data_IF_125335308005
#
_entry.id   IF_125335308005
#
_cell.length_a   1.000
_cell.length_b   1.000
_cell.length_c   1.000
_cell.angle_alpha   90.00
_cell.angle_beta   90.00
_cell.angle_gamma   90.00
#
_symmetry.space_group_name_H-M   'P 1'
#
loop_
_entity.id
_entity.type
_entity.pdbx_description
1 polymer ?
#
# COMPACT_ATOMS: atom_id res chain seq x y z
N UNK A 1 -105.76 -90.34 -70.11
CA UNK A 1 -104.84 -88.69 -69.64
C UNK A 1 -104.66 -88.79 -68.35
N UNK A 2 -104.90 -89.65 -67.48
CA UNK A 2 -104.04 -89.37 -66.40
C UNK A 2 -102.77 -89.56 -65.94
N UNK A 3 -102.30 -90.23 -66.59
CA UNK A 3 -100.40 -91.10 -66.27
C UNK A 3 -99.46 -90.04 -66.89
N UNK A 4 -99.89 -89.18 -67.72
CA UNK A 4 -98.32 -88.41 -67.81
C UNK A 4 -98.55 -86.93 -66.90
N UNK A 5 -99.43 -86.37 -66.20
CA UNK A 5 -99.70 -85.26 -65.00
C UNK A 5 -98.52 -86.08 -64.38
N UNK A 6 -98.80 -87.33 -63.95
CA UNK A 6 -98.31 -88.13 -62.45
C UNK A 6 -96.60 -88.36 -63.01
N UNK A 7 -96.17 -88.19 -64.22
CA UNK A 7 -94.73 -88.81 -64.52
C UNK A 7 -94.10 -87.04 -64.69
N UNK A 8 -94.88 -86.36 -64.85
CA UNK A 8 -94.60 -84.66 -65.06
C UNK A 8 -94.13 -84.35 -63.44
N UNK A 9 -95.23 -84.37 -62.43
CA UNK A 9 -95.27 -83.68 -61.23
C UNK A 9 -94.41 -84.70 -60.19
N UNK A 10 -93.78 -85.97 -60.92
CA UNK A 10 -92.28 -87.26 -60.32
C UNK A 10 -91.01 -86.40 -60.96
N UNK A 11 -90.73 -86.16 -62.15
CA UNK A 11 -89.68 -85.67 -62.97
C UNK A 11 -89.28 -83.89 -62.18
N UNK A 12 -90.52 -83.37 -61.86
CA UNK A 12 -90.33 -81.88 -61.03
C UNK A 12 -90.10 -82.02 -59.56
N UNK A 13 -90.84 -83.00 -58.90
CA UNK A 13 -90.24 -83.19 -57.64
C UNK A 13 -88.63 -84.11 -57.47
N UNK A 14 -88.30 -84.83 -58.33
CA UNK A 14 -86.89 -85.27 -59.06
C UNK A 14 -86.10 -83.83 -59.01
N UNK A 15 -86.45 -83.43 -59.69
CA UNK A 15 -85.42 -81.84 -59.94
C UNK A 15 -85.64 -81.55 -58.55
N UNK A 16 -86.30 -80.68 -58.09
CA UNK A 16 -86.63 -79.90 -56.98
C UNK A 16 -85.88 -80.54 -55.85
N UNK A 17 -86.00 -81.82 -55.85
CA UNK A 17 -85.03 -82.62 -54.72
C UNK A 17 -83.34 -82.61 -55.51
N UNK A 18 -83.05 -82.47 -56.33
CA UNK A 18 -81.79 -82.64 -56.70
C UNK A 18 -80.55 -80.89 -56.44
N UNK A 19 -82.50 -79.71 -56.44
CA UNK A 19 -82.07 -78.76 -56.40
C UNK A 19 -81.90 -78.37 -54.98
N UNK A 20 -82.34 -78.94 -54.12
CA UNK A 20 -82.86 -78.65 -52.87
C UNK A 20 -81.13 -79.61 -52.17
N UNK A 21 -80.92 -80.66 -52.98
CA UNK A 21 -79.68 -81.25 -52.21
C UNK A 21 -78.54 -80.53 -52.59
N UNK A 22 -78.19 -79.89 -54.14
CA UNK A 22 -77.42 -79.08 -54.13
C UNK A 22 -77.00 -77.88 -53.60
N UNK A 23 -78.28 -76.87 -53.29
CA UNK A 23 -78.33 -75.45 -52.32
C UNK A 23 -78.42 -76.18 -51.16
N UNK A 24 -78.73 -77.58 -50.35
CA UNK A 24 -77.86 -77.70 -49.07
C UNK A 24 -76.55 -78.29 -49.15
N UNK A 25 -75.98 -78.82 -50.27
CA UNK A 25 -74.24 -79.19 -50.03
C UNK A 25 -73.66 -77.61 -50.38
N UNK A 26 -74.26 -76.48 -51.23
CA UNK A 26 -73.64 -75.51 -51.34
C UNK A 26 -73.10 -74.24 -49.71
N UNK A 27 -74.82 -75.02 -49.05
CA UNK A 27 -74.84 -74.31 -48.26
C UNK A 27 -73.99 -74.92 -47.07
N UNK A 28 -73.72 -76.16 -46.56
CA UNK A 28 -72.69 -76.98 -46.12
C UNK A 28 -71.26 -76.34 -46.09
N UNK A 29 -70.81 -76.35 -47.85
CA UNK A 29 -69.96 -75.75 -48.35
C UNK A 29 -69.46 -74.54 -47.90
N UNK A 30 -70.46 -73.51 -48.05
CA UNK A 30 -70.73 -71.91 -47.50
C UNK A 30 -70.30 -71.74 -46.02
N UNK A 31 -70.54 -72.66 -44.93
CA UNK A 31 -70.69 -73.20 -43.47
C UNK A 31 -69.13 -73.31 -43.18
N UNK A 32 -68.91 -74.17 -43.96
CA UNK A 32 -67.67 -74.87 -43.50
C UNK A 32 -66.50 -74.34 -43.90
N UNK A 33 -66.63 -73.49 -44.85
CA UNK A 33 -65.60 -72.19 -45.57
C UNK A 33 -65.42 -71.04 -44.62
N UNK A 34 -67.06 -70.48 -44.21
CA UNK A 34 -66.62 -69.69 -42.98
C UNK A 34 -66.18 -70.10 -41.82
N UNK A 35 -66.23 -71.59 -41.36
CA UNK A 35 -65.92 -71.43 -40.17
C UNK A 35 -64.43 -71.98 -39.88
N UNK A 36 -63.78 -72.32 -41.67
CA UNK A 36 -62.09 -72.39 -41.41
C UNK A 36 -62.05 -70.78 -41.39
N UNK A 37 -62.45 -69.88 -42.43
CA UNK A 37 -62.18 -68.39 -42.06
C UNK A 37 -62.13 -67.69 -40.67
N UNK A 38 -63.13 -67.85 -39.80
CA UNK A 38 -63.55 -67.98 -38.16
C UNK A 38 -61.80 -67.97 -37.36
N UNK A 39 -61.74 -69.69 -37.81
CA UNK A 39 -60.93 -70.26 -37.32
C UNK A 39 -59.37 -69.85 -37.78
N UNK A 40 -59.28 -69.22 -38.73
CA UNK A 40 -58.33 -68.44 -39.12
C UNK A 40 -57.96 -67.65 -38.49
N UNK A 41 -58.83 -66.63 -38.35
CA UNK A 41 -59.37 -65.33 -37.96
C UNK A 41 -58.88 -65.63 -36.38
N UNK A 42 -59.26 -66.41 -35.88
CA UNK A 42 -59.13 -66.65 -34.34
C UNK A 42 -57.61 -66.85 -34.14
N UNK A 43 -57.02 -67.75 -34.82
CA UNK A 43 -55.34 -67.91 -34.64
C UNK A 43 -54.72 -67.10 -34.84
N UNK A 44 -55.32 -65.93 -36.13
CA UNK A 44 -53.93 -64.77 -36.01
C UNK A 44 -54.47 -63.90 -35.02
N UNK A 45 -55.29 -63.61 -34.17
CA UNK A 45 -55.69 -62.65 -33.20
C UNK A 45 -54.98 -63.20 -31.97
N UNK A 46 -55.23 -64.78 -31.51
CA UNK A 46 -54.26 -65.28 -30.75
C UNK A 46 -52.88 -64.92 -31.07
N UNK A 47 -52.23 -64.77 -32.13
CA UNK A 47 -50.59 -64.85 -32.56
C UNK A 47 -50.67 -63.33 -32.39
N UNK A 48 -51.62 -62.50 -32.49
CA UNK A 48 -51.32 -61.45 -32.47
C UNK A 48 -51.27 -60.87 -31.19
N UNK A 49 -51.92 -61.20 -30.03
CA UNK A 49 -51.63 -60.87 -28.68
C UNK A 49 -50.81 -61.99 -27.97
N UNK A 50 -49.98 -62.79 -28.27
CA UNK A 50 -49.10 -63.12 -27.54
C UNK A 50 -47.53 -62.46 -28.21
N UNK A 51 -48.01 -61.91 -29.44
CA UNK A 51 -46.74 -61.00 -29.88
C UNK A 51 -46.71 -59.76 -29.16
N UNK A 52 -47.91 -59.39 -29.21
CA UNK A 52 -48.01 -58.14 -28.37
C UNK A 52 -47.69 -58.30 -26.85
N UNK A 53 -48.03 -59.39 -25.84
CA UNK A 53 -47.53 -59.63 -24.84
C UNK A 53 -46.18 -60.03 -24.80
N UNK A 54 -45.61 -60.54 -25.55
CA UNK A 54 -44.23 -60.17 -25.50
C UNK A 54 -43.37 -59.32 -25.84
N UNK A 55 -43.95 -58.37 -26.51
CA UNK A 55 -43.58 -57.02 -26.78
C UNK A 55 -43.38 -55.69 -25.79
N UNK A 56 -44.33 -55.95 -25.20
CA UNK A 56 -44.25 -55.53 -23.79
C UNK A 56 -43.95 -56.38 -22.59
N UNK A 57 -43.42 -57.62 -22.39
CA UNK A 57 -42.48 -58.00 -21.72
C UNK A 57 -40.85 -57.40 -22.08
N UNK A 58 -40.92 -57.72 -23.33
CA UNK A 58 -39.75 -56.99 -23.63
C UNK A 58 -39.30 -55.34 -23.59
N UNK A 59 -40.06 -54.38 -23.69
CA UNK A 59 -40.39 -53.49 -23.47
C UNK A 59 -39.93 -52.90 -21.47
N UNK A 60 -40.82 -53.77 -20.82
CA UNK A 60 -40.45 -54.14 -19.26
C UNK A 60 -39.18 -54.14 -18.76
N UNK A 61 -38.42 -55.38 -19.51
CA UNK A 61 -37.24 -55.73 -19.35
C UNK A 61 -36.05 -54.53 -19.64
N UNK A 62 -36.48 -54.19 -20.58
CA UNK A 62 -35.30 -53.14 -21.60
C UNK A 62 -35.44 -52.11 -20.28
N UNK A 63 -36.54 -51.27 -20.06
CA UNK A 63 -37.20 -50.31 -18.89
C UNK A 63 -36.20 -50.42 -17.52
N UNK A 64 -36.91 -51.89 -16.94
CA UNK A 64 -36.20 -51.89 -15.58
C UNK A 64 -34.91 -52.01 -15.99
N UNK A 65 -33.92 -52.61 -17.06
CA UNK A 65 -32.54 -53.13 -17.61
C UNK A 65 -31.99 -51.12 -17.32
N UNK A 66 -32.56 -50.35 -18.24
CA UNK A 66 -32.09 -48.97 -17.99
C UNK A 66 -32.07 -48.22 -16.59
N UNK A 67 -33.02 -48.60 -15.78
CA UNK A 67 -33.23 -47.73 -14.56
C UNK A 67 -32.64 -48.40 -13.53
N UNK A 68 -31.74 -50.05 -13.69
CA UNK A 68 -30.64 -50.23 -13.32
C UNK A 68 -29.07 -49.91 -13.54
N UNK A 69 -29.28 -49.52 -14.90
CA UNK A 69 -28.01 -49.00 -15.23
C UNK A 69 -28.13 -47.48 -14.80
N UNK A 70 -29.06 -46.63 -14.73
CA UNK A 70 -29.23 -45.43 -14.14
C UNK A 70 -29.03 -45.68 -12.32
N UNK A 71 -29.17 -46.32 -12.05
CA UNK A 71 -29.05 -46.60 -10.69
C UNK A 71 -27.81 -46.59 -10.03
N UNK A 72 -27.06 -47.46 -11.15
CA UNK A 72 -25.73 -47.72 -11.19
C UNK A 72 -24.26 -46.34 -11.78
N UNK A 73 -24.84 -45.69 -12.61
CA UNK A 73 -24.20 -44.55 -12.62
C UNK A 73 -24.06 -43.45 -11.58
N UNK A 74 -25.62 -43.37 -10.81
CA UNK A 74 -25.71 -42.40 -10.33
C UNK A 74 -24.72 -42.73 -9.06
N UNK A 75 -24.67 -43.69 -8.30
CA UNK A 75 -24.28 -44.35 -7.52
C UNK A 75 -22.37 -44.17 -8.03
N UNK A 76 -22.31 -44.48 -9.03
CA UNK A 76 -20.37 -44.37 -9.81
C UNK A 76 -20.52 -42.79 -9.21
N UNK A 77 -21.22 -41.48 -10.35
CA UNK A 77 -21.33 -40.24 -9.78
C UNK A 77 -21.31 -39.79 -8.42
N UNK A 78 -22.12 -40.40 -7.75
CA UNK A 78 -21.27 -40.12 -6.27
C UNK A 78 -20.52 -40.44 -5.97
N UNK A 79 -19.56 -41.59 -5.86
CA UNK A 79 -18.48 -42.16 -5.50
C UNK A 79 -17.27 -41.38 -5.83
N UNK A 80 -17.53 -40.43 -7.29
CA UNK A 80 -16.33 -40.37 -7.74
C UNK A 80 -16.19 -38.74 -7.51
N UNK A 81 -17.59 -38.11 -7.21
CA UNK A 81 -18.04 -36.90 -6.44
C UNK A 81 -17.42 -36.71 -4.96
N UNK A 82 -17.61 -37.83 -4.10
CA UNK A 82 -16.98 -37.50 -2.99
C UNK A 82 -15.33 -37.84 -2.79
N UNK A 83 -14.47 -39.01 -3.69
CA UNK A 83 -13.51 -38.74 -3.99
C UNK A 83 -12.96 -37.52 -4.53
N UNK A 84 -12.86 -36.77 -5.24
CA UNK A 84 -13.19 -35.63 -5.73
C UNK A 84 -12.89 -34.50 -4.50
N UNK A 85 -13.73 -34.53 -3.38
CA UNK A 85 -14.19 -33.81 -2.34
C UNK A 85 -13.24 -34.00 -1.57
N UNK A 86 -12.76 -35.50 -0.96
CA UNK A 86 -12.02 -36.33 -0.51
C UNK A 86 -10.04 -35.65 -1.30
N UNK A 87 -10.21 -35.92 -2.04
CA UNK A 87 -8.48 -35.21 -2.71
C UNK A 87 -8.61 -33.97 -2.87
N UNK A 88 -9.48 -32.85 -3.07
CA UNK A 88 -9.72 -31.25 -2.50
C UNK A 88 -9.40 -31.04 -1.41
N UNK A 89 -9.64 -31.21 -0.54
CA UNK A 89 -9.57 -31.72 1.06
C UNK A 89 -7.73 -31.91 1.28
N UNK A 90 -7.71 -32.97 1.13
CA UNK A 90 -6.25 -33.29 0.93
C UNK A 90 -5.08 -32.17 0.39
N UNK A 91 -5.58 -31.84 -0.71
CA UNK A 91 -4.76 -31.07 -1.75
C UNK A 91 -4.75 -29.62 -0.53
N UNK A 92 -6.16 -29.02 -0.18
CA UNK A 92 -6.20 -27.77 0.32
C UNK A 92 -5.57 -27.81 2.31
N UNK A 93 -5.30 -29.21 2.79
CA UNK A 93 -4.72 -29.41 3.80
C UNK A 93 -3.30 -29.05 3.26
N UNK A 94 -2.53 -29.50 2.69
CA UNK A 94 -0.51 -30.00 1.55
C UNK A 94 -0.89 -28.31 0.90
N UNK A 95 -1.39 -27.60 0.71
CA UNK A 95 -1.11 -26.19 0.24
C UNK A 95 -1.61 -25.05 1.91
N UNK A 96 -1.86 -25.38 2.72
CA UNK A 96 -2.29 -24.61 3.94
C UNK A 96 -0.61 -25.61 4.66
N UNK A 97 -0.26 -26.01 5.08
CA UNK A 97 1.20 -26.86 5.41
C UNK A 97 2.06 -26.36 4.58
N UNK A 98 2.30 -26.02 3.48
CA UNK A 98 3.38 -25.81 2.30
C UNK A 98 3.74 -23.76 3.17
N UNK A 99 2.28 -23.20 2.68
CA UNK A 99 2.14 -22.34 3.21
C UNK A 99 2.54 -21.33 4.88
N UNK A 100 2.26 -22.42 5.03
CA UNK A 100 3.05 -22.63 7.11
C UNK A 100 4.39 -22.55 7.18
N UNK A 101 4.80 -23.57 6.22
CA UNK A 101 6.46 -23.72 6.16
C UNK A 101 7.29 -22.51 5.42
N UNK A 102 6.70 -22.21 4.45
CA UNK A 102 7.16 -20.61 3.65
C UNK A 102 7.06 -19.41 4.78
N UNK A 103 6.04 -19.27 5.61
CA UNK A 103 5.66 -18.10 6.44
C UNK A 103 6.53 -18.49 7.59
N UNK A 104 6.94 -19.34 7.82
CA UNK A 104 8.22 -19.81 8.54
C UNK A 104 9.58 -19.45 8.51
N UNK A 105 9.85 -19.99 7.21
CA UNK A 105 10.81 -19.51 6.63
C UNK A 105 11.07 -18.09 6.63
N UNK A 106 10.07 -17.51 6.06
CA UNK A 106 10.32 -16.05 5.71
C UNK A 106 10.24 -15.14 6.79
N UNK A 107 10.15 -15.29 8.30
CA UNK A 107 9.74 -15.22 8.68
C UNK A 107 11.16 -15.27 9.79
N UNK A 108 12.47 -16.41 9.51
CA UNK A 108 13.29 -17.32 9.96
C UNK A 108 14.22 -15.73 9.29
N UNK A 109 14.19 -15.73 7.94
CA UNK A 109 15.00 -15.04 7.15
C UNK A 109 14.56 -13.90 7.46
N UNK A 110 13.15 -12.80 7.64
CA UNK A 110 13.20 -11.38 8.09
C UNK A 110 14.15 -11.18 9.77
N UNK A 111 13.77 -12.17 10.82
CA UNK A 111 14.80 -12.39 11.58
C UNK A 111 16.45 -12.45 11.62
N UNK A 112 16.75 -13.08 10.52
CA UNK A 112 18.04 -13.36 10.31
C UNK A 112 18.64 -11.44 9.42
N UNK A 113 17.57 -11.22 8.36
CA UNK A 113 18.20 -9.66 7.93
C UNK A 113 18.33 -8.94 9.06
N UNK A 114 17.46 -8.62 10.04
CA UNK A 114 17.51 -7.73 11.11
C UNK A 114 18.48 -7.72 12.09
N UNK A 115 18.61 -9.19 12.38
CA UNK A 115 20.23 -9.14 13.20
C UNK A 115 21.34 -8.21 12.15
N UNK A 116 21.50 -9.12 10.91
CA UNK A 116 22.57 -8.47 10.14
C UNK A 116 22.45 -6.86 10.14
N UNK A 117 21.42 -6.67 9.57
CA UNK A 117 20.96 -4.51 10.19
C UNK A 117 21.24 -4.10 11.66
N UNK A 118 21.08 -4.64 12.31
CA UNK A 118 21.36 -4.32 13.65
C UNK A 118 23.33 -4.22 14.03
N UNK A 119 23.52 -5.45 13.47
CA UNK A 119 24.73 -5.78 13.54
C UNK A 119 25.80 -4.52 12.69
N UNK A 120 25.33 -4.55 11.53
CA UNK A 120 25.38 -3.19 10.56
C UNK A 120 25.56 -1.67 11.09
N UNK A 121 24.55 -1.44 11.60
CA UNK A 121 24.06 -0.11 12.36
C UNK A 121 25.27 0.01 13.93
N UNK A 122 25.43 -1.41 13.97
CA UNK A 122 26.54 -1.36 15.19
C UNK A 122 27.47 -0.94 14.92
N UNK A 123 28.38 -1.75 13.49
CA UNK A 123 29.46 -1.06 13.21
C UNK A 123 29.73 0.33 12.52
N UNK A 124 28.67 0.56 11.85
CA UNK A 124 28.49 2.23 11.25
C UNK A 124 28.65 2.79 12.56
N UNK A 125 27.92 2.91 13.76
CA UNK A 125 28.08 3.50 15.09
C UNK A 125 29.72 3.53 15.71
N UNK A 126 30.28 2.13 15.21
CA UNK A 126 31.65 1.95 15.70
C UNK A 126 32.60 2.84 14.72
N UNK A 127 32.42 2.60 13.61
CA UNK A 127 32.84 3.15 12.82
C UNK A 127 32.94 5.19 12.89
N UNK A 128 31.80 5.54 13.15
CA UNK A 128 31.56 6.90 13.64
C UNK A 128 32.30 6.82 14.69
N UNK A 129 32.04 6.26 15.91
CA UNK A 129 32.80 6.87 16.82
C UNK A 129 34.51 6.87 16.83
N UNK A 130 34.95 5.78 15.90
CA UNK A 130 36.27 5.34 15.80
C UNK A 130 36.79 6.98 14.29
N UNK A 131 36.24 7.24 13.64
CA UNK A 131 36.15 8.42 12.75
C UNK A 131 36.20 10.04 13.72
N UNK A 132 35.42 9.71 14.37
CA UNK A 132 35.08 10.88 15.82
C UNK A 132 36.12 11.07 16.64
N UNK A 133 37.17 9.55 16.84
CA UNK A 133 38.05 9.96 17.75
C UNK A 133 39.63 10.04 16.89
N UNK A 134 39.31 9.82 15.59
CA UNK A 134 40.66 10.32 14.76
C UNK A 134 40.30 11.65 14.35
N UNK A 135 39.57 12.23 14.03
CA UNK A 135 38.65 13.33 13.82
C UNK A 135 39.52 14.41 14.79
N UNK A 136 38.80 13.90 16.08
CA UNK A 136 39.37 14.36 17.19
C UNK A 136 41.01 14.75 17.49
N UNK A 137 41.34 13.33 17.63
CA UNK A 137 43.13 13.26 17.14
C UNK A 137 43.75 14.30 16.29
N UNK A 138 42.96 14.20 15.06
CA UNK A 138 43.70 15.26 13.69
C UNK A 138 43.45 16.60 14.26
N UNK A 139 42.21 17.12 15.46
CA UNK A 139 41.76 18.16 15.35
C UNK A 139 43.06 18.88 16.61
N UNK A 140 43.09 17.72 17.63
CA UNK A 140 44.32 17.94 18.85
C UNK A 140 45.73 18.28 18.19
N UNK A 141 45.67 17.48 16.98
CA UNK A 141 47.39 17.62 16.60
C UNK A 141 47.51 18.92 15.27
N UNK A 142 46.26 19.10 14.96
CA UNK A 142 46.18 20.62 13.87
C UNK A 142 46.41 21.49 14.95
N UNK A 143 45.73 21.57 16.28
CA UNK A 143 45.40 22.40 17.49
C UNK A 143 46.93 22.34 17.77
N UNK A 144 47.82 21.76 17.71
CA UNK A 144 49.09 21.52 18.15
C UNK A 144 50.46 22.68 17.32
N UNK A 145 49.33 21.87 15.70
CA UNK A 145 51.01 22.32 14.79
C UNK A 145 50.25 23.76 13.89
N UNK A 146 48.97 24.26 14.27
CA UNK A 146 48.29 25.58 13.68
C UNK A 146 48.40 26.48 15.24
N UNK A 147 49.48 26.63 15.45
CA UNK A 147 50.12 27.92 16.01
C UNK A 147 49.42 29.47 15.40
N UNK A 148 47.96 29.55 15.00
CA UNK A 148 47.59 30.77 14.81
C UNK A 148 46.39 31.16 15.30
N UNK A 149 46.66 32.33 15.82
CA UNK A 149 45.44 33.01 16.62
C UNK A 149 44.20 33.38 15.95
N UNK A 150 43.22 32.98 16.71
CA UNK A 150 41.71 33.33 15.90
C UNK A 150 41.58 34.61 16.08
N UNK A 151 41.83 35.38 14.58
CA UNK A 151 40.90 36.65 14.98
C UNK A 151 39.56 37.12 15.93
N UNK A 152 39.90 37.44 16.83
CA UNK A 152 38.77 37.91 17.97
C UNK A 152 37.43 38.63 17.09
N UNK A 153 36.56 37.63 16.33
CA UNK A 153 35.38 38.10 16.17
C UNK A 153 34.61 37.81 17.22
N UNK A 154 33.60 39.30 18.04
CA UNK A 154 33.10 38.98 19.32
C UNK A 154 31.57 38.13 18.84
N UNK A 155 31.43 36.80 18.72
CA UNK A 155 30.35 36.23 18.13
C UNK A 155 29.28 36.42 19.97
N UNK A 156 28.01 36.45 18.86
CA UNK A 156 26.76 36.93 19.78
C UNK A 156 27.03 35.62 20.31
N UNK A 157 26.37 35.87 21.89
CA UNK A 157 26.53 34.79 23.22
C UNK A 157 25.57 33.45 22.28
N UNK A 158 24.40 33.56 21.91
CA UNK A 158 23.99 32.65 21.27
C UNK A 158 24.30 31.68 20.34
N UNK A 159 25.69 32.43 19.71
CA UNK A 159 26.58 31.80 18.05
C UNK A 159 27.36 31.26 19.05
N UNK A 160 27.79 31.93 19.98
CA UNK A 160 29.37 31.44 20.56
C UNK A 160 29.43 30.63 21.39
N UNK A 161 28.17 29.59 22.08
CA UNK A 161 28.05 28.80 22.66
C UNK A 161 28.38 27.63 21.57
N UNK A 162 27.96 27.76 20.55
CA UNK A 162 27.82 26.58 19.72
C UNK A 162 29.37 25.87 18.88
N UNK A 163 30.15 27.03 19.38
CA UNK A 163 31.47 27.02 19.35
C UNK A 163 32.46 26.68 20.23
N UNK A 164 31.94 26.87 21.34
CA UNK A 164 32.40 26.60 22.34
C UNK A 164 33.19 25.01 22.35
N UNK A 165 34.64 24.62 22.11
CA UNK A 165 35.46 23.45 22.59
C UNK A 165 35.15 23.10 23.69
N UNK A 166 34.78 21.85 24.16
CA UNK A 166 35.19 21.05 25.36
C UNK A 166 36.25 21.53 25.65
N UNK A 167 36.26 21.97 27.18
CA UNK A 167 37.66 22.45 27.62
C UNK A 167 38.47 20.88 27.78
N UNK A 168 39.29 20.71 27.71
CA UNK A 168 40.23 19.34 28.17
C UNK A 168 39.96 18.91 29.40
N UNK A 169 39.04 17.84 29.74
CA UNK A 169 38.78 17.28 31.03
C UNK A 169 39.57 17.51 31.77
N UNK A 170 39.35 18.73 33.25
CA UNK A 170 40.24 18.69 34.45
C UNK A 170 39.90 17.48 35.07
N UNK A 171 41.03 16.68 35.72
CA UNK A 171 41.32 15.54 36.22
C UNK A 171 40.01 15.77 37.43
N UNK A 172 39.05 15.18 37.52
CA UNK A 172 37.73 15.32 38.80
C UNK A 172 37.06 14.53 38.72
N UNK A 173 35.78 14.56 39.40
CA UNK A 173 34.12 13.87 39.18
C UNK A 173 33.39 14.66 37.55
N UNK A 174 33.41 13.70 37.09
CA UNK A 174 32.46 13.58 35.94
C UNK A 174 31.37 15.01 35.96
N UNK A 175 31.85 16.35 35.12
CA UNK A 175 30.90 17.29 35.31
C UNK A 175 29.13 16.71 35.47
N UNK A 176 28.37 16.91 35.94
CA UNK A 176 26.93 16.81 36.55
C UNK A 176 26.28 17.05 35.29
N UNK A 177 26.61 17.98 34.28
CA UNK A 177 25.48 18.19 32.94
C UNK A 177 26.27 18.59 32.32
N UNK A 178 26.30 18.62 30.63
CA UNK A 178 26.82 18.95 29.83
C UNK A 178 25.72 19.44 28.92
N UNK A 179 26.19 20.56 27.74
CA UNK A 179 25.65 21.63 26.45
C UNK A 179 24.86 20.26 25.92
N UNK A 180 25.04 19.21 25.87
CA UNK A 180 24.43 18.18 24.73
C UNK A 180 23.41 17.32 25.57
N UNK A 181 23.33 17.58 27.26
CA UNK A 181 22.26 16.81 27.68
C UNK A 181 21.09 18.62 28.24
N UNK A 182 21.49 19.10 28.04
CA UNK A 182 20.47 20.52 28.11
C UNK A 182 19.81 20.73 26.78
N UNK A 183 20.41 20.23 25.71
CA UNK A 183 20.16 20.66 23.94
C UNK A 183 19.43 19.26 24.02
N UNK A 184 19.25 17.85 24.56
CA UNK A 184 18.94 17.09 24.35
C UNK A 184 17.59 16.95 25.06
N UNK A 185 17.43 17.76 26.09
CA UNK A 185 16.17 17.29 26.95
C UNK A 185 15.15 18.60 26.13
N UNK A 186 15.75 19.91 26.05
CA UNK A 186 14.87 20.74 25.53
C UNK A 186 14.49 20.95 23.96
N UNK A 187 14.86 19.51 23.25
CA UNK A 187 14.17 18.71 22.37
C UNK A 187 14.01 18.07 22.46
N UNK A 188 13.10 17.23 23.36
CA UNK A 188 12.53 16.14 24.22
C UNK A 188 11.31 17.07 24.37
N UNK A 189 11.21 17.84 25.48
CA UNK A 189 10.39 18.72 25.77
C UNK A 189 9.27 19.63 24.60
N UNK A 190 10.41 19.95 23.74
CA UNK A 190 9.79 20.39 22.49
C UNK A 190 8.86 19.99 21.77
N UNK A 191 9.83 18.72 21.10
CA UNK A 191 8.69 17.43 20.40
C UNK A 191 7.37 16.95 21.16
N UNK A 192 7.43 16.62 22.74
CA UNK A 192 6.59 16.13 22.98
C UNK A 192 5.31 17.60 23.61
N UNK A 193 5.63 18.35 24.06
CA UNK A 193 4.60 19.59 24.61
C UNK A 193 4.76 21.30 23.77
N UNK A 194 5.90 21.11 22.64
CA UNK A 194 5.63 22.36 22.04
C UNK A 194 6.65 23.13 22.62
N UNK A 195 7.62 24.18 21.52
CA UNK A 195 8.62 24.75 21.65
C UNK A 195 8.50 26.17 22.89
N UNK A 196 6.99 26.39 23.17
CA UNK A 196 6.31 27.51 23.68
C UNK A 196 6.82 27.15 25.28
N UNK A 197 6.75 25.77 25.28
CA UNK A 197 7.07 25.17 27.24
C UNK A 197 8.27 24.77 27.31
N UNK A 198 9.02 25.53 26.41
CA UNK A 198 10.86 25.30 26.64
C UNK A 198 10.85 26.94 27.33
N UNK A 199 11.03 26.28 28.34
CA UNK A 199 11.59 27.80 29.61
C UNK A 199 12.75 27.02 30.53
N UNK A 200 13.92 28.01 30.80
CA UNK A 200 14.87 27.51 31.97
C UNK A 200 14.20 26.56 32.82
N UNK A 201 13.16 27.36 33.83
CA UNK A 201 12.76 26.49 34.65
C UNK A 201 12.01 25.20 34.32
N UNK A 202 11.35 24.93 33.49
CA UNK A 202 10.94 23.62 32.98
C UNK A 202 11.97 22.65 32.68
N UNK A 203 13.52 23.55 31.86
CA UNK A 203 14.23 22.33 31.23
C UNK A 203 14.86 22.46 32.56
N UNK A 204 15.28 22.83 33.60
CA UNK A 204 16.46 22.14 34.79
C UNK A 204 15.14 21.53 35.64
N UNK A 205 13.62 21.65 35.63
CA UNK A 205 13.32 20.38 36.66
C UNK A 205 13.65 19.39 35.47
N UNK A 206 13.06 18.99 34.12
CA UNK A 206 13.35 17.65 33.68
C UNK A 206 14.73 16.78 33.26
N UNK A 207 15.91 18.15 33.85
CA UNK A 207 17.22 17.50 33.79
C UNK A 207 17.25 16.94 35.70
N UNK A 208 16.49 17.90 36.72
CA UNK A 208 16.55 17.22 38.19
C UNK A 208 17.23 18.18 38.63
N UNK A 209 17.71 19.24 37.94
CA UNK A 209 18.73 20.55 38.57
C UNK A 209 17.82 22.15 38.62
N UNK A 210 18.26 22.52 39.64
CA UNK A 210 18.07 23.73 39.89
C UNK A 210 18.00 24.95 39.07
N UNK A 211 17.05 25.88 38.16
CA UNK A 211 17.64 27.06 37.06
C UNK A 211 18.97 27.76 37.31
N UNK A 212 19.46 28.08 38.79
CA UNK A 212 20.99 28.92 38.98
C UNK A 212 21.65 27.78 37.93
N UNK A 213 21.53 26.39 38.39
CA UNK A 213 22.69 25.54 37.75
C UNK A 213 22.43 25.42 36.67
N UNK A 214 21.63 25.45 35.45
CA UNK A 214 21.71 25.83 34.23
C UNK A 214 22.72 26.88 33.73
N UNK A 215 22.27 28.06 34.01
CA UNK A 215 22.74 29.10 34.23
C UNK A 215 24.38 29.31 34.08
N UNK A 216 24.99 28.03 34.28
CA UNK A 216 26.84 27.84 34.47
C UNK A 216 26.70 27.64 33.45
N UNK A 217 26.51 26.58 32.40
CA UNK A 217 26.05 26.26 30.97
C UNK A 217 25.63 27.25 29.86
N UNK A 218 24.83 27.74 30.03
CA UNK A 218 24.08 28.75 28.98
C UNK A 218 23.58 29.93 29.43
N UNK A 219 23.93 31.12 28.66
CA UNK A 219 23.31 32.49 29.79
C UNK A 219 22.04 32.99 29.29
N UNK A 220 21.30 32.41 28.72
CA UNK A 220 19.74 32.85 28.22
C UNK A 220 19.20 31.11 27.35
N UNK A 221 18.01 31.66 27.46
CA UNK A 221 16.84 30.99 26.46
C UNK A 221 17.81 30.38 25.29
N UNK A 222 18.07 31.75 24.64
CA UNK A 222 18.30 31.78 22.84
C UNK A 222 19.24 31.08 22.62
N UNK A 223 20.76 30.72 23.71
CA UNK A 223 21.89 30.34 23.74
C UNK A 223 21.13 28.52 23.43
N UNK A 224 20.03 28.16 25.14
CA UNK A 224 19.44 26.94 24.63
C UNK A 224 18.91 26.68 23.41
N UNK A 225 17.99 27.30 22.64
CA UNK A 225 17.36 27.67 21.55
C UNK A 225 18.29 27.00 20.22
N UNK A 226 19.50 27.70 20.58
CA UNK A 226 20.83 27.76 19.04
C UNK A 226 20.94 26.46 19.42
N UNK A 227 21.61 25.63 20.51
CA UNK A 227 22.17 24.57 20.77
C UNK A 227 21.27 23.11 20.43
N UNK A 228 20.00 23.79 20.85
CA UNK A 228 18.72 23.02 20.98
C UNK A 228 18.84 22.24 19.12
N UNK A 229 18.71 23.06 18.23
CA UNK A 229 18.63 23.65 16.85
C UNK A 229 19.76 22.75 16.04
N UNK A 230 21.10 22.98 16.28
CA UNK A 230 22.31 22.54 16.06
C UNK A 230 22.45 20.93 15.96
N UNK A 231 22.02 20.70 16.75
CA UNK A 231 21.55 19.23 17.62
C UNK A 231 20.45 18.40 16.67
N UNK A 232 19.30 19.35 16.74
CA UNK A 232 18.30 18.33 16.45
C UNK A 232 18.41 18.26 14.29
N UNK A 233 18.94 19.47 14.05
CA UNK A 233 19.41 19.38 12.76
C UNK A 233 20.34 17.83 12.06
N UNK A 234 21.51 17.79 12.86
CA UNK A 234 21.67 16.31 13.06
C UNK A 234 23.20 16.86 12.03
N UNK A 235 23.63 15.70 11.36
CA UNK A 235 24.82 16.40 10.28
C UNK A 235 24.22 15.40 8.67
N UNK A 236 24.42 16.35 7.65
CA UNK A 236 24.31 15.58 6.41
C UNK A 236 25.08 14.60 6.29
N UNK A 237 24.25 13.09 5.52
CA UNK A 237 25.36 12.37 4.80
C UNK A 237 26.59 13.01 4.23
N UNK A 238 27.61 12.11 4.05
CA UNK A 238 28.46 12.65 2.87
C UNK A 238 27.96 12.32 1.57
N UNK A 239 27.86 13.22 0.81
CA UNK A 239 27.70 13.22 -0.39
C UNK A 239 28.99 12.98 -1.78
N UNK A 240 28.96 12.23 -2.11
CA UNK A 240 30.16 12.68 -3.24
C UNK A 240 29.74 12.14 -4.86
N UNK A 241 31.02 12.05 -5.60
CA UNK A 241 30.55 12.01 -6.95
C UNK A 241 29.75 10.75 -7.36
N UNK A 242 30.36 9.79 -6.59
CA UNK A 242 29.50 8.45 -6.87
C UNK A 242 27.74 8.47 -6.72
N UNK A 243 27.15 9.24 -6.17
CA UNK A 243 25.63 9.74 -5.64
C UNK A 243 25.26 9.87 -7.09
N UNK A 244 26.64 10.16 -8.20
CA UNK A 244 25.73 11.06 -9.66
C UNK A 244 25.83 12.78 -9.45
N UNK A 245 25.15 13.59 -10.76
CA UNK A 245 24.82 14.64 -10.99
C UNK A 245 24.50 15.20 -9.92
N UNK A 246 24.88 16.50 -10.30
CA UNK A 246 24.79 17.64 -8.90
C UNK A 246 22.83 17.68 -8.46
N UNK A 247 21.67 17.07 -9.27
CA UNK A 247 20.91 16.93 -9.41
C UNK A 247 20.25 15.86 -7.96
N UNK A 248 20.97 14.66 -8.52
CA UNK A 248 20.75 13.52 -7.77
C UNK A 248 21.34 13.69 -5.94
N UNK A 249 22.31 14.42 -6.04
CA UNK A 249 23.15 14.67 -4.80
C UNK A 249 22.35 15.67 -4.10
N UNK A 250 21.74 16.86 -4.55
CA UNK A 250 20.62 17.64 -3.77
C UNK A 250 19.33 16.88 -3.21
N UNK A 251 18.89 15.64 -4.12
CA UNK A 251 17.41 14.82 -3.98
C UNK A 251 17.95 14.18 -2.97
N UNK A 252 19.28 13.70 -2.87
CA UNK A 252 19.56 12.82 -1.72
C UNK A 252 19.59 13.22 -0.33
N UNK A 253 19.95 14.53 -0.27
CA UNK A 253 20.32 15.64 0.91
C UNK A 253 19.06 16.12 1.37
N UNK A 254 18.28 16.79 0.71
CA UNK A 254 16.73 16.55 0.98
C UNK A 254 15.87 15.69 1.61
N UNK A 255 16.45 14.55 1.39
CA UNK A 255 15.67 13.36 1.17
C UNK A 255 16.03 12.54 2.92
N UNK A 256 17.38 13.36 2.94
CA UNK A 256 17.55 12.71 4.33
C UNK A 256 17.06 14.07 4.98
N UNK A 257 16.92 15.62 5.08
CA UNK A 257 16.97 16.26 5.82
C UNK A 257 15.41 16.51 6.44
N UNK A 258 14.79 15.64 5.24
CA UNK A 258 12.71 15.92 5.40
C UNK A 258 12.43 15.38 7.01
N UNK A 259 12.99 14.03 7.03
CA UNK A 259 12.60 13.11 8.26
C UNK A 259 12.84 13.99 9.45
N UNK A 260 14.08 14.63 9.44
CA UNK A 260 14.53 15.31 10.55
C UNK A 260 13.94 16.24 10.89
N UNK A 261 13.25 17.35 9.59
CA UNK A 261 12.74 18.73 9.79
C UNK A 261 11.09 18.13 10.06
N UNK A 262 10.46 17.06 10.14
CA UNK A 262 9.11 16.40 9.95
C UNK A 262 8.95 15.97 11.55
N UNK A 263 10.37 15.06 12.39
CA UNK A 263 10.64 14.91 13.62
C UNK A 263 10.55 16.18 14.65
N UNK A 264 11.08 17.07 14.35
CA UNK A 264 11.23 18.49 15.09
C UNK A 264 10.50 19.64 14.41
N UNK A 265 9.34 19.43 14.17
CA UNK A 265 8.57 20.79 13.35
C UNK A 265 8.70 21.86 14.13
N UNK A 266 9.09 22.09 15.49
CA UNK A 266 9.20 23.22 16.21
C UNK A 266 10.20 24.13 15.77
N UNK A 267 11.12 23.43 15.03
CA UNK A 267 12.71 24.03 14.26
C UNK A 267 12.21 25.67 12.95
N UNK A 268 10.94 24.74 12.47
CA UNK A 268 9.93 26.33 11.76
C UNK A 268 9.62 27.56 12.70
N UNK A 269 9.73 27.59 14.22
CA UNK A 269 8.68 28.66 14.42
C UNK A 269 9.97 29.54 14.90
N UNK A 270 11.44 28.93 15.88
CA UNK A 270 11.89 29.13 16.27
C UNK A 270 12.58 30.53 15.35
N UNK A 271 12.93 31.79 15.58
CA UNK A 271 14.10 32.62 14.55
C UNK A 271 14.75 32.76 14.96
N UNK A 272 15.12 32.33 16.30
CA UNK A 272 16.64 32.22 16.60
C UNK A 272 17.90 31.26 15.97
N UNK A 273 17.03 30.31 15.73
CA UNK A 273 17.38 28.95 15.02
C UNK A 273 17.75 28.99 13.75
N UNK A 274 16.94 29.52 13.16
CA UNK A 274 16.96 30.33 11.89
C UNK A 274 17.98 31.53 10.97
N UNK A 275 18.85 32.08 12.21
CA UNK A 275 19.96 32.20 12.64
C UNK A 275 21.04 32.26 13.00
N UNK A 276 21.32 31.32 13.51
CA UNK A 276 22.14 30.68 14.09
C UNK A 276 23.10 29.93 13.51
N UNK A 277 24.31 30.44 13.17
CA UNK A 277 25.71 29.54 12.52
C UNK A 277 25.91 28.97 13.42
N UNK A 278 25.49 27.46 13.84
CA UNK A 278 25.68 26.87 13.93
C UNK A 278 26.80 25.21 13.07
N UNK A 279 28.13 24.92 13.57
CA UNK A 279 28.37 24.09 13.02
C UNK A 279 27.55 22.76 12.21
N UNK A 280 26.31 22.85 12.82
CA UNK A 280 25.42 21.66 11.99
C UNK A 280 24.83 22.02 10.86
N UNK A 281 24.67 23.27 11.01
CA UNK A 281 23.95 24.17 9.66
C UNK A 281 25.10 25.07 8.51
N UNK A 282 26.29 25.03 9.44
CA UNK A 282 27.34 25.29 8.24
C UNK A 282 27.88 23.51 7.29
N UNK A 283 27.78 22.46 8.27
CA UNK A 283 28.06 20.69 7.61
C UNK A 283 26.70 20.79 5.71
N UNK A 284 25.42 21.50 6.13
CA UNK A 284 24.63 21.75 5.57
C UNK A 284 24.78 22.36 4.62
N UNK A 285 25.11 23.46 5.01
CA UNK A 285 25.50 24.36 3.79
C UNK A 285 26.28 23.80 3.04
N UNK A 286 27.45 23.24 3.44
CA UNK A 286 28.95 22.81 2.50
C UNK A 286 28.65 21.82 1.55
N UNK A 287 27.44 20.60 2.16
CA UNK A 287 27.19 19.55 1.96
C UNK A 287 26.25 19.91 0.89
N UNK A 288 25.48 21.00 0.72
CA UNK A 288 24.50 21.53 -0.63
C UNK A 288 25.34 22.33 -1.42
N UNK A 289 26.32 23.19 -0.95
CA UNK A 289 26.98 23.89 -2.09
C UNK A 289 27.91 23.17 -2.79
N UNK A 290 28.62 22.10 -2.04
CA UNK A 290 29.79 20.87 -2.82
C UNK A 290 28.51 20.10 -3.36
N UNK A 291 27.15 19.77 -3.36
CA UNK A 291 26.41 19.00 -4.54
C UNK A 291 26.51 19.76 -5.64
N UNK A 292 26.47 20.87 -5.77
CA UNK A 292 26.90 21.82 -7.00
C UNK A 292 28.19 21.86 -7.68
N UNK A 293 28.78 21.39 -7.03
CA UNK A 293 30.27 21.54 -7.72
C UNK A 293 30.51 20.92 -8.98
N UNK A 294 30.91 21.64 -9.88
CA UNK A 294 31.41 21.14 -11.59
C UNK A 294 30.31 21.80 -12.03
N UNK A 295 29.26 22.31 -11.54
CA UNK A 295 28.24 23.24 -12.58
C UNK A 295 28.91 24.40 -12.87
N UNK A 296 28.05 25.33 -14.00
CA UNK A 296 29.15 26.69 -14.49
C UNK A 296 28.21 27.63 -13.61
N UNK A 297 27.61 27.02 -12.38
CA UNK A 297 27.01 28.50 -11.65
C UNK A 297 27.99 29.32 -11.10
N UNK A 298 27.86 30.50 -10.84
CA UNK A 298 28.58 31.25 -9.65
C UNK A 298 28.40 30.91 -8.48
N UNK A 299 29.36 31.11 -7.64
CA UNK A 299 29.33 31.03 -5.55
C UNK A 299 27.73 31.63 -5.62
N UNK A 300 27.72 32.99 -6.24
CA UNK A 300 26.40 33.64 -5.76
C UNK A 300 25.08 33.34 -6.45
N UNK A 301 25.01 32.09 -7.45
CA UNK A 301 24.13 31.60 -7.71
C UNK A 301 23.92 30.00 -6.81
N UNK A 302 24.94 29.86 -6.49
CA UNK A 302 24.55 28.53 -5.70
C UNK A 302 24.04 28.67 -4.50
N UNK A 303 24.66 29.62 -3.43
CA UNK A 303 23.95 30.60 -2.74
C UNK A 303 22.82 31.03 -2.29
N UNK A 304 22.40 31.34 -3.62
CA UNK A 304 21.08 31.75 -3.75
C UNK A 304 19.99 30.52 -4.18
N UNK A 305 20.47 29.32 -4.97
CA UNK A 305 19.47 28.17 -4.73
C UNK A 305 19.97 27.54 -3.94
N UNK A 306 20.50 27.15 -2.86
CA UNK A 306 20.14 26.41 -1.88
C UNK A 306 19.82 27.00 -0.53
N UNK A 307 19.96 28.33 -0.84
CA UNK A 307 19.03 29.93 -0.01
C UNK A 307 17.58 29.26 0.05
N UNK A 308 17.29 28.96 -1.79
CA UNK A 308 15.42 29.21 -2.04
C UNK A 308 14.89 27.44 -1.01
N UNK A 309 15.85 27.10 -2.05
CA UNK A 309 15.43 25.28 -1.15
C UNK A 309 15.30 25.09 0.17
N UNK A 310 16.07 26.02 0.99
CA UNK A 310 16.46 25.81 2.40
C UNK A 310 14.75 26.96 2.91
N UNK A 311 14.60 27.93 2.46
CA UNK A 311 13.15 28.64 3.10
C UNK A 311 12.41 27.53 2.52
N UNK A 312 12.04 27.13 1.35
CA UNK A 312 10.83 26.12 0.81
C UNK A 312 10.63 25.30 1.75
N UNK A 313 11.52 24.41 1.87
CA UNK A 313 11.10 23.61 3.46
C UNK A 313 11.06 23.57 4.34
N UNK A 314 11.51 25.34 5.00
CA UNK A 314 11.12 25.65 5.86
C UNK A 314 9.54 25.93 6.07
N UNK A 315 9.29 26.78 4.67
CA UNK A 315 8.07 27.02 4.85
C UNK A 315 6.79 25.83 4.86
N UNK A 316 7.29 25.32 4.17
CA UNK A 316 6.40 24.01 3.96
C UNK A 316 6.10 23.45 5.33
N UNK A 317 7.55 23.22 6.25
CA UNK A 317 7.23 23.01 7.56
C UNK A 317 6.43 23.61 8.60
N UNK A 318 6.25 24.67 8.21
CA UNK A 318 5.21 25.93 8.98
C UNK A 318 4.17 25.74 8.96
N UNK A 319 3.58 25.47 7.16
CA UNK A 319 2.31 25.24 7.02
C UNK A 319 2.04 24.19 7.45
N UNK A 320 2.77 23.25 7.42
CA UNK A 320 2.29 21.78 8.11
C UNK A 320 1.92 21.61 9.45
N UNK A 321 2.41 22.52 10.27
CA UNK A 321 2.28 22.85 11.79
C UNK A 321 1.23 24.07 12.00
N UNK A 322 1.12 24.78 10.93
CA UNK A 322 -0.56 25.22 11.30
C UNK A 322 -1.70 24.69 11.19
N UNK A 323 -1.52 23.39 10.18
CA UNK A 323 -2.44 23.25 9.89
C UNK A 323 -2.99 21.88 10.37
N UNK A 324 -2.17 21.04 10.89
CA UNK A 324 -1.59 19.68 11.81
C UNK A 324 -2.58 20.32 13.29
N UNK A 325 -2.46 21.34 13.69
CA UNK A 325 -3.08 22.25 14.48
C UNK A 325 -2.42 22.04 15.98
N UNK A 326 -1.16 21.86 16.06
CA UNK A 326 -0.27 22.52 17.11
C UNK A 326 -0.37 23.64 17.35
N UNK A 327 -0.84 24.24 16.02
CA UNK A 327 -0.76 25.61 16.48
C UNK A 327 -2.28 26.19 16.64
N UNK A 328 -3.41 25.25 17.08
CA UNK A 328 -4.50 25.24 17.21
C UNK A 328 -5.10 25.84 18.63
N UNK A 329 -4.50 26.83 19.51
CA UNK A 329 -4.61 26.86 20.80
C UNK A 329 -5.85 28.31 20.87
N UNK A 330 -6.30 28.47 19.70
CA UNK A 330 -7.90 29.19 19.70
C UNK A 330 -9.31 28.66 19.40
N UNK A 331 -9.30 27.21 19.24
CA UNK A 331 -10.56 26.66 18.79
C UNK A 331 -11.17 26.10 19.71
N UNK A 332 -11.99 27.22 20.71
CA UNK A 332 -12.68 27.16 21.99
C UNK A 332 -13.39 26.12 22.44
N UNK A 333 -14.18 25.61 21.00
CA UNK A 333 -15.16 23.88 20.91
C UNK A 333 -14.74 22.83 20.20
N UNK A 334 -13.86 22.91 19.98
CA UNK A 334 -12.89 21.41 19.30
C UNK A 334 -13.84 21.35 17.82
N UNK A 335 -14.35 22.23 17.17
CA UNK A 335 -14.46 22.01 15.97
C UNK A 335 -13.44 22.48 15.13
N UNK A 336 -13.11 21.82 13.87
CA UNK A 336 -11.90 21.96 12.96
C UNK A 336 -12.33 23.35 12.07
N UNK A 337 -11.87 24.16 12.55
CA UNK A 337 -11.41 25.35 11.16
C UNK A 337 -11.99 25.04 9.60
N UNK A 338 -12.53 25.54 8.83
CA UNK A 338 -13.46 25.13 7.91
C UNK A 338 -12.24 24.78 6.96
N UNK A 339 -12.50 23.90 5.61
CA UNK A 339 -11.59 23.59 4.73
C UNK A 339 -11.29 25.09 3.56
N UNK A 340 -10.47 25.49 3.32
CA UNK A 340 -10.10 26.40 2.52
C UNK A 340 -10.58 26.88 1.29
N UNK A 341 -10.70 25.51 0.81
CA UNK A 341 -11.31 25.78 -0.49
C UNK A 341 -13.22 25.62 -0.47
N UNK A 342 -13.45 25.06 0.73
CA UNK A 342 -14.89 25.27 0.35
C UNK A 342 -15.16 26.87 1.30
N UNK A 343 -14.36 27.37 1.86
CA UNK A 343 -14.55 29.04 2.27
C UNK A 343 -14.26 29.90 0.49
N UNK A 344 -12.95 29.51 0.07
CA UNK A 344 -13.10 29.94 -1.35
C UNK A 344 -14.39 30.07 -1.98
N UNK A 345 -14.64 28.49 -2.46
CA UNK A 345 -16.55 28.34 -2.47
C UNK A 345 -17.30 29.43 -2.27
N UNK A 346 -17.75 29.43 -0.94
CA UNK A 346 -18.55 30.42 -0.77
C UNK A 346 -18.29 31.90 -0.77
N UNK A 347 -17.06 32.33 -0.74
CA UNK A 347 -16.36 33.50 -0.60
C UNK A 347 -16.17 34.53 -1.54
N UNK A 348 -15.92 33.32 -2.73
CA UNK A 348 -15.24 34.49 -3.87
C UNK A 348 -16.69 34.15 -4.96
N UNK A 349 -16.78 35.73 -5.32
CA UNK A 349 -17.51 35.74 -6.46
C UNK A 349 -17.49 35.13 -7.61
N UNK A 350 -18.40 34.41 -8.67
CA UNK A 350 -17.43 34.09 -9.74
C UNK A 350 -17.87 35.27 -10.94
N UNK A 351 -18.15 36.17 -11.04
CA UNK A 351 -17.74 37.44 -11.78
C UNK A 351 -16.77 38.30 -11.30
N UNK A 352 -15.95 38.45 -10.15
CA UNK A 352 -14.93 39.00 -9.43
C UNK A 352 -13.94 38.16 -9.53
N UNK A 353 -14.15 36.68 -9.15
CA UNK A 353 -12.91 35.76 -8.38
C UNK A 353 -13.17 34.92 -9.64
N UNK A 354 -13.19 34.94 -10.74
CA UNK A 354 -13.37 33.44 -11.97
C UNK A 354 -12.33 32.65 -12.08
N UNK A 355 -11.07 32.83 -11.23
CA UNK A 355 -9.59 32.25 -11.54
C UNK A 355 -9.37 31.19 -10.24
N UNK A 356 -10.16 31.89 -9.11
CA UNK A 356 -10.44 31.64 -7.57
C UNK A 356 -11.51 30.09 -7.45
N UNK A 357 -12.41 30.70 -8.10
CA UNK A 357 -13.75 29.73 -8.21
C UNK A 357 -13.63 28.81 -9.06
N UNK A 358 -12.18 28.77 -10.24
CA UNK A 358 -12.08 27.74 -11.30
C UNK A 358 -10.94 26.33 -10.35
N UNK A 359 -9.86 27.51 -9.92
CA UNK A 359 -8.59 26.47 -9.04
C UNK A 359 -9.61 26.01 -7.76
N UNK A 360 -10.68 26.41 -6.67
CA UNK A 360 -11.76 25.46 -5.70
C UNK A 360 -12.12 24.52 -6.50
N UNK A 361 -12.74 24.91 -7.37
CA UNK A 361 -13.84 23.74 -7.98
C UNK A 361 -12.88 22.86 -8.68
N UNK A 362 -11.54 22.96 -8.77
CA UNK A 362 -10.74 21.59 -9.00
C UNK A 362 -10.06 21.52 -8.04
N UNK A 363 -10.46 21.41 -6.63
CA UNK A 363 -9.61 21.50 -5.34
C UNK A 363 -8.35 21.91 -5.03
N UNK A 364 -7.53 22.60 -5.74
CA UNK A 364 -6.78 22.93 -5.99
C UNK A 364 -6.09 23.77 -4.62
N UNK A 365 -7.10 23.78 -3.61
CA UNK A 365 -6.86 24.38 -1.96
C UNK A 365 -7.12 23.34 -1.23
N UNK A 366 -8.20 22.34 -1.46
CA UNK A 366 -7.59 21.01 -0.78
C UNK A 366 -6.72 20.46 -0.53
N UNK A 367 -5.66 20.72 1.11
CA UNK A 367 -4.67 19.69 0.86
C UNK A 367 -4.54 18.37 0.87
N UNK A 368 -3.88 17.79 0.37
CA UNK A 368 -3.88 16.50 -0.14
C UNK A 368 -3.08 15.89 1.01
N UNK A 369 -3.45 14.52 1.46
CA UNK A 369 -1.92 13.63 2.28
C UNK A 369 -0.43 14.48 1.12
N UNK A 370 0.11 14.84 2.28
CA UNK A 370 1.68 15.09 1.24
C UNK A 370 2.22 14.44 0.06
N UNK A 371 1.27 13.54 -0.26
CA UNK A 371 2.39 12.75 -1.15
C UNK A 371 1.67 13.28 -2.87
N UNK A 372 2.96 13.82 -3.49
CA UNK A 372 2.31 14.40 -4.76
C UNK A 372 1.69 13.04 -5.45
N UNK A 373 0.52 13.68 -6.42
CA UNK A 373 -0.55 12.72 -7.37
C UNK A 373 0.36 11.78 -8.32
N UNK A 374 1.83 11.78 -8.38
CA UNK A 374 2.30 10.88 -9.27
C UNK A 374 2.74 10.20 -8.52
N UNK A 375 3.37 10.46 -7.69
CA UNK A 375 3.97 9.55 -6.39
C UNK A 375 5.53 9.36 -6.52
N UNK A 376 5.58 11.01 -6.96
CA UNK A 376 6.99 11.50 -6.38
C UNK A 376 7.22 11.59 -5.18
N UNK A 377 8.64 11.10 -4.76
CA UNK A 377 8.93 11.85 -3.20
C UNK A 377 9.86 13.13 -2.69
N UNK A 378 9.34 13.68 -3.92
CA UNK A 378 9.28 15.27 -3.85
C UNK A 378 8.53 15.97 -3.85
N UNK A 379 8.24 17.21 -2.97
CA UNK A 379 6.98 17.95 -3.31
C UNK A 379 6.54 19.01 -4.56
N UNK A 380 5.52 19.59 -4.94
CA UNK A 380 5.61 20.09 -5.80
C UNK A 380 6.66 21.38 -6.40
N UNK A 381 7.02 21.93 -5.32
CA UNK A 381 7.45 23.19 -5.39
C UNK A 381 9.32 23.29 -5.11
N UNK A 382 9.36 21.92 -4.71
CA UNK A 382 10.94 21.50 -4.49
C UNK A 382 11.46 20.99 -6.30
N UNK A 383 10.55 20.22 -6.64
CA UNK A 383 10.63 19.95 -8.34
C UNK A 383 10.72 21.24 -8.99
N UNK A 384 10.02 22.59 -9.14
CA UNK A 384 9.79 23.66 -9.40
C UNK A 384 11.09 24.27 -9.00
N UNK A 385 11.42 24.87 -8.15
CA UNK A 385 13.08 24.58 -7.95
C UNK A 385 14.43 24.26 -8.42
N UNK A 386 14.66 23.26 -8.41
CA UNK A 386 15.25 21.84 -9.11
C UNK A 386 15.36 22.41 -10.40
N UNK A 387 14.04 22.07 -10.96
CA UNK A 387 14.10 22.44 -12.71
C UNK A 387 14.18 24.15 -12.79
N UNK A 388 13.75 24.73 -12.24
CA UNK A 388 14.85 26.49 -12.20
C UNK A 388 16.40 26.81 -12.20
N UNK A 389 16.85 25.51 -11.03
CA UNK A 389 18.21 25.11 -10.97
C UNK A 389 19.02 24.65 -12.63
N UNK A 390 18.60 23.80 -13.20
CA UNK A 390 19.08 22.99 -14.21
C UNK A 390 18.38 23.65 -14.91
N UNK A 391 17.61 24.94 -14.95
CA UNK A 391 17.52 26.07 -16.45
C UNK A 391 18.76 26.57 -16.45
N UNK A 392 18.94 27.19 -15.37
CA UNK A 392 20.33 28.17 -15.12
C UNK A 392 21.13 27.21 -15.55
N UNK A 393 21.53 26.32 -15.35
CA UNK A 393 22.99 25.72 -15.72
C UNK A 393 22.80 25.16 -17.04
N UNK A 394 21.79 25.10 -17.49
CA UNK A 394 21.61 24.97 -18.92
C UNK A 394 22.49 26.35 -19.87
N UNK A 395 21.96 27.46 -19.01
CA UNK A 395 22.01 28.63 -19.72
C UNK A 395 23.19 29.47 -19.33
N UNK A 396 24.14 28.95 -18.70
CA UNK A 396 25.42 29.17 -18.09
C UNK A 396 26.14 28.18 -18.76
N UNK A 397 25.94 27.13 -19.77
CA UNK A 397 26.89 25.67 -20.00
C UNK A 397 26.87 26.53 -21.82
#
# INVERSE_FOLDING_TARGET
MDDDEAREAAREAAEARREAELLRRDREKAERAEAKEAERRRRDLEKADRDAQKEIERRERDRLKAEQDAVKQAEQRERDRLKAEQDAVKQAEQRRKEQERAAQHAVREAARQLREAEKAQRAAALAQQQAAREAEKARRHAVRVAGTDPVPVDLPPGIAVLWRTPAPGRPGPRPGLTLEQIADAGIALADTEGIETVSMARLAESLGFTTMSLYRYVSSKDEVLSLMSDRASGRPPVVGPEVGGWRERLELLLAVQQPILEAHPWLARASEVLHAVGPGRLAWMEAMLSALDGTPLSEHEKVGAIGLLASHTLDQLRIGEELSGAGRTTAADGVPPPDLGDLITVLASPDEHPALRRAAAAGAFSFPDDAPPDGSELDFGTVLILDGIERLIALAS
#
